data_IF_458144282515
#
_entry.id   IF_458144282515
#
_cell.length_a   1.000
_cell.length_b   1.000
_cell.length_c   1.000
_cell.angle_alpha   90.00
_cell.angle_beta   90.00
_cell.angle_gamma   90.00
#
_symmetry.space_group_name_H-M   'P 1'
#
loop_
_entity.id
_entity.type
_entity.pdbx_description
1 polymer ?
#
# COMPACT_ATOMS: atom_id res chain seq x y z
N UNK A 1 -52.35 -6.97 36.67
CA UNK A 1 -52.60 -7.27 35.24
C UNK A 1 -51.61 -6.71 34.10
N UNK A 2 -50.30 -7.49 34.25
CA UNK A 2 -49.57 -7.49 32.95
C UNK A 2 -49.01 -6.01 33.09
N UNK A 3 -46.97 -5.85 32.70
CA UNK A 3 -46.36 -6.98 32.35
C UNK A 3 -44.77 -6.47 32.28
N UNK A 4 -43.77 -6.92 32.53
CA UNK A 4 -42.18 -6.86 32.57
C UNK A 4 -41.32 -6.09 31.41
N UNK A 5 -40.96 -5.26 31.51
CA UNK A 5 -39.90 -5.73 31.02
C UNK A 5 -38.29 -4.33 31.24
N UNK A 6 -37.20 -5.29 31.61
CA UNK A 6 -36.16 -5.43 32.31
C UNK A 6 -35.34 -3.76 31.73
N UNK A 7 -34.79 -3.65 32.62
CA UNK A 7 -33.20 -2.67 32.15
C UNK A 7 -32.06 -3.35 31.80
N UNK A 8 -31.68 -3.63 30.65
CA UNK A 8 -30.21 -3.56 29.78
C UNK A 8 -29.50 -2.57 29.54
N UNK A 9 -28.70 -2.66 29.92
CA UNK A 9 -27.47 -1.64 30.12
C UNK A 9 -26.95 -2.38 28.51
N UNK A 10 -26.36 -1.33 27.91
CA UNK A 10 -25.79 -1.42 26.74
C UNK A 10 -24.19 -1.50 27.30
N UNK A 11 -23.74 -2.00 27.47
CA UNK A 11 -21.98 -2.06 27.67
C UNK A 11 -21.50 -1.93 26.32
N UNK A 12 -20.27 -0.69 26.48
CA UNK A 12 -18.92 -0.49 25.54
C UNK A 12 -19.30 -0.97 24.24
N UNK A 13 -20.05 0.04 23.70
CA UNK A 13 -19.44 0.40 22.00
C UNK A 13 -18.01 0.97 21.86
N UNK A 14 -17.14 -0.20 21.52
CA UNK A 14 -15.51 0.20 21.15
C UNK A 14 -15.88 1.66 20.07
N UNK A 15 -14.84 2.25 19.69
CA UNK A 15 -14.99 3.44 18.80
C UNK A 15 -14.73 2.93 17.62
N UNK A 16 -15.38 2.26 16.94
CA UNK A 16 -15.06 2.04 15.36
C UNK A 16 -15.19 2.98 14.67
N UNK A 17 -14.30 3.52 14.45
CA UNK A 17 -13.52 4.95 13.68
C UNK A 17 -14.05 4.71 12.01
N UNK A 18 -14.98 5.21 11.96
CA UNK A 18 -15.79 5.59 10.27
C UNK A 18 -14.62 6.33 10.35
N UNK A 19 -14.33 6.24 8.62
CA UNK A 19 -13.45 6.97 7.77
C UNK A 19 -12.17 6.00 7.41
N UNK A 20 -12.34 4.89 6.62
CA UNK A 20 -11.39 4.89 5.61
C UNK A 20 -10.63 5.19 4.94
N UNK A 21 -10.06 6.63 4.53
CA UNK A 21 -9.92 7.78 3.66
C UNK A 21 -9.45 6.53 2.53
N UNK A 22 -10.42 7.11 1.33
CA UNK A 22 -9.94 6.41 0.16
C UNK A 22 -8.73 7.28 0.10
N UNK A 23 -7.31 7.02 0.27
CA UNK A 23 -6.08 7.61 0.01
C UNK A 23 -5.82 7.06 -1.67
N UNK A 24 -5.53 7.81 -2.35
CA UNK A 24 -5.53 7.91 -3.75
C UNK A 24 -4.14 8.06 -3.97
N UNK A 25 -3.60 6.75 -5.02
CA UNK A 25 -2.35 7.23 -5.46
C UNK A 25 -1.73 8.33 -6.13
N UNK A 26 -0.51 8.38 -5.96
CA UNK A 26 0.46 10.21 -6.77
C UNK A 26 -0.11 9.92 -8.15
N UNK A 27 -0.76 10.94 -8.68
CA UNK A 27 -0.63 11.21 -9.60
C UNK A 27 0.69 11.79 -9.98
N UNK A 28 1.35 11.06 -11.68
CA UNK A 28 3.02 11.65 -12.12
C UNK A 28 2.72 12.07 -13.44
N UNK A 29 3.19 13.18 -13.84
CA UNK A 29 2.66 13.77 -15.60
C UNK A 29 3.67 13.38 -16.06
N UNK A 30 4.81 12.67 -16.07
CA UNK A 30 5.94 12.27 -17.23
C UNK A 30 6.31 10.70 -16.83
N UNK A 31 6.27 10.29 -17.88
CA UNK A 31 5.97 8.61 -18.02
C UNK A 31 7.78 7.84 -18.49
N UNK A 32 8.07 8.91 -18.29
CA UNK A 32 9.88 8.51 -18.41
C UNK A 32 10.35 8.14 -17.61
N UNK A 33 9.99 7.93 -16.31
CA UNK A 33 10.69 7.11 -15.17
C UNK A 33 9.79 5.97 -14.76
N UNK A 34 8.57 5.66 -15.31
CA UNK A 34 8.05 4.60 -15.43
C UNK A 34 8.04 3.33 -16.17
N UNK A 35 8.84 2.26 -15.70
CA UNK A 35 8.92 1.17 -16.66
C UNK A 35 8.16 -0.07 -16.88
N UNK A 36 7.40 0.34 -15.88
CA UNK A 36 6.24 -0.91 -15.80
C UNK A 36 4.84 -0.54 -15.14
N UNK A 37 3.94 -0.71 -16.68
CA UNK A 37 2.69 -0.26 -16.21
C UNK A 37 1.53 -0.98 -16.11
N UNK A 38 0.01 -1.12 -15.14
CA UNK A 38 -0.66 -1.88 -15.26
C UNK A 38 -2.10 -1.58 -15.29
N UNK A 39 -3.17 -2.12 -15.22
CA UNK A 39 -4.61 -1.29 -15.48
C UNK A 39 -5.34 -2.27 -14.59
N UNK A 40 -4.27 -3.12 -13.51
CA UNK A 40 -5.08 -3.44 -12.29
C UNK A 40 -5.25 -2.34 -11.20
N UNK A 41 -6.07 -3.03 -10.30
CA UNK A 41 -5.99 -1.68 -9.26
C UNK A 41 -4.89 -1.37 -8.32
N UNK A 42 -4.78 -0.19 -8.04
CA UNK A 42 -3.37 0.06 -6.88
C UNK A 42 -3.30 -0.83 -5.80
N UNK A 43 -4.10 -1.71 -5.25
CA UNK A 43 -3.98 -2.51 -4.08
C UNK A 43 -3.13 -3.54 -4.45
N UNK A 44 -4.02 -4.04 -5.91
CA UNK A 44 -3.16 -5.39 -6.29
C UNK A 44 -1.93 -5.11 -6.55
N UNK A 45 -1.52 -3.97 -6.82
CA UNK A 45 -0.56 -4.26 -7.72
C UNK A 45 0.82 -4.17 -6.44
N UNK A 46 0.17 -3.18 -5.70
CA UNK A 46 1.23 -3.43 -4.52
C UNK A 46 1.00 -5.15 -3.78
N UNK A 47 0.18 -5.46 -3.68
CA UNK A 47 0.01 -7.00 -3.44
C UNK A 47 1.10 -8.03 -4.03
N UNK A 48 1.10 -7.82 -5.37
CA UNK A 48 1.59 -8.72 -6.21
C UNK A 48 3.15 -7.94 -5.89
N UNK A 49 3.66 -6.21 -5.81
CA UNK A 49 4.81 -6.47 -5.67
C UNK A 49 5.27 -6.97 -3.99
N UNK A 50 4.81 -6.69 -3.01
CA UNK A 50 5.17 -7.45 -1.79
C UNK A 50 5.34 -9.02 -1.73
N UNK A 51 4.30 -9.75 -3.36
CA UNK A 51 4.68 -11.24 -3.19
C UNK A 51 6.02 -11.65 -3.90
N UNK A 52 6.28 -10.52 -4.66
CA UNK A 52 7.75 -10.57 -5.78
C UNK A 52 9.02 -10.19 -4.61
N UNK A 53 8.65 -9.59 -3.88
CA UNK A 53 9.84 -9.02 -3.05
C UNK A 53 10.07 -10.24 -2.28
N UNK A 54 9.23 -10.73 -1.70
CA UNK A 54 8.79 -12.09 -0.90
C UNK A 54 9.78 -12.81 -1.59
N UNK A 55 9.48 -13.53 -2.46
CA UNK A 55 9.57 -14.68 -3.86
C UNK A 55 11.32 -14.31 -3.78
N UNK A 56 11.87 -13.01 -4.08
CA UNK A 56 13.19 -12.91 -4.17
C UNK A 56 14.05 -12.61 -2.96
N UNK A 57 13.37 -12.26 -1.53
CA UNK A 57 14.44 -12.50 -0.61
C UNK A 57 14.85 -10.61 -0.20
N UNK A 58 13.88 -10.23 -0.63
CA UNK A 58 14.06 -8.80 -0.63
C UNK A 58 13.13 -7.91 0.76
N UNK A 59 13.56 -7.17 1.58
CA UNK A 59 12.97 -7.10 2.57
C UNK A 59 11.98 -5.87 2.50
N UNK A 60 11.07 -5.00 3.21
CA UNK A 60 10.87 -4.15 2.61
C UNK A 60 9.64 -3.47 3.81
N UNK A 61 9.68 -2.38 3.80
CA UNK A 61 8.52 -1.31 4.63
C UNK A 61 7.53 -0.65 4.48
N UNK A 62 6.54 -0.56 4.50
CA UNK A 62 5.42 0.40 3.69
C UNK A 62 5.61 1.15 4.73
N UNK A 63 5.76 2.60 4.01
CA UNK A 63 5.93 4.12 4.02
C UNK A 63 4.46 4.43 3.77
N UNK A 64 4.10 4.59 2.86
CA UNK A 64 2.46 5.19 2.56
C UNK A 64 1.90 3.96 2.06
N UNK A 65 0.44 4.15 1.79
CA UNK A 65 -0.46 3.05 1.64
C UNK A 65 0.47 2.48 -0.23
N UNK A 66 0.63 3.36 -1.06
CA UNK A 66 1.20 3.08 -2.25
C UNK A 66 2.72 2.93 -2.13
N UNK A 67 3.43 3.56 -1.19
CA UNK A 67 4.86 3.62 -1.13
C UNK A 67 5.80 2.44 -0.52
N UNK A 68 6.64 1.31 -0.95
CA UNK A 68 7.35 0.73 -0.25
C UNK A 68 8.72 1.28 0.31
N UNK A 69 9.60 1.08 0.75
CA UNK A 69 11.04 1.22 0.77
C UNK A 69 11.53 -0.41 0.89
N UNK A 70 12.20 -0.55 -0.08
CA UNK A 70 12.96 -2.17 -0.16
C UNK A 70 13.97 -2.78 -0.04
N UNK A 71 14.72 -2.81 0.41
CA UNK A 71 16.29 -3.93 0.64
C UNK A 71 16.20 -4.86 0.61
N UNK A 72 17.82 -5.17 0.13
CA UNK A 72 18.33 -6.37 -0.49
C UNK A 72 19.66 -6.58 -0.51
N UNK A 73 20.57 -7.48 -0.18
CA UNK A 73 21.89 -7.46 0.52
C UNK A 73 21.95 -7.46 1.82
N UNK A 74 23.89 -6.89 2.50
CA UNK A 74 23.86 -7.36 3.70
C UNK A 74 24.65 -6.35 3.99
N UNK A 75 24.33 -5.35 4.94
CA UNK A 75 25.28 -4.06 5.57
C UNK A 75 26.49 -4.66 5.92
N UNK A 76 26.88 -5.59 6.42
CA UNK A 76 28.35 -6.67 6.71
C UNK A 76 29.40 -6.66 5.75
N UNK A 77 28.62 -6.65 4.54
CA UNK A 77 29.59 -7.04 3.05
C UNK A 77 29.49 -6.20 2.21
N UNK A 78 29.14 -4.75 2.95
CA UNK A 78 28.92 -3.61 1.54
C UNK A 78 27.96 -3.72 0.52
N UNK A 79 26.42 -5.12 0.25
CA UNK A 79 26.31 -4.99 -0.87
C UNK A 79 24.83 -4.64 -0.29
N UNK A 80 24.33 -4.05 0.67
CA UNK A 80 22.98 -3.18 0.96
C UNK A 80 22.56 -2.47 -0.07
N UNK A 81 21.84 -2.67 -0.51
CA UNK A 81 20.32 -1.42 -1.44
C UNK A 81 19.62 -0.83 -1.05
N UNK A 82 18.99 -0.10 -1.28
CA UNK A 82 17.99 0.34 -1.01
C UNK A 82 16.79 1.12 -1.88
N UNK A 83 15.61 0.63 -2.37
CA UNK A 83 14.83 1.79 -3.03
C UNK A 83 13.22 1.80 -2.92
N UNK A 84 13.22 3.02 -3.41
CA UNK A 84 11.45 3.18 -3.26
C UNK A 84 11.38 2.77 -4.66
N UNK A 85 9.73 1.77 -3.71
CA UNK A 85 8.50 1.15 -5.00
C UNK A 85 7.16 1.92 -4.54
N UNK A 86 6.98 2.58 -6.21
CA UNK A 86 5.71 3.51 -5.82
C UNK A 86 5.05 3.34 -6.81
N UNK A 87 3.27 3.14 -6.52
CA UNK A 87 2.18 2.89 -7.35
C UNK A 87 2.26 4.55 -7.44
N UNK A 88 1.44 4.41 -9.05
CA UNK A 88 0.76 5.92 -9.12
C UNK A 88 0.08 5.65 -10.36
N UNK A 89 -0.20 7.18 -10.48
CA UNK A 89 -1.80 7.29 -11.53
C UNK A 89 -0.54 7.68 -12.86
N UNK A 90 -1.35 7.32 -14.16
CA UNK A 90 -0.72 8.22 -15.47
C UNK A 90 -1.35 8.13 -15.85
N UNK A 91 -2.31 9.94 -15.68
CA UNK A 91 -3.28 9.94 -16.26
C UNK A 91 -3.43 10.60 -17.86
N UNK A 92 -2.05 10.47 -18.57
CA UNK A 92 -2.03 10.40 -19.65
C UNK A 92 -2.54 8.92 -20.81
N UNK A 93 -2.22 7.73 -20.22
CA UNK A 93 -2.50 6.31 -20.40
C UNK A 93 -3.51 5.66 -19.56
N UNK A 94 -4.43 6.47 -18.68
CA UNK A 94 -5.40 6.35 -17.96
C UNK A 94 -4.65 4.76 -17.51
N UNK A 95 -3.48 4.38 -17.35
CA UNK A 95 -3.38 3.27 -16.33
C UNK A 95 -2.57 3.42 -15.28
N UNK A 96 -2.50 2.58 -14.23
CA UNK A 96 -0.91 3.02 -13.17
C UNK A 96 0.47 2.29 -13.67
N UNK A 97 1.44 3.15 -12.62
CA UNK A 97 2.43 2.67 -13.13
C UNK A 97 3.47 2.66 -11.51
N UNK A 98 4.49 1.52 -11.71
CA UNK A 98 5.42 1.68 -10.64
C UNK A 98 6.34 2.45 -11.04
N UNK A 99 6.41 3.43 -9.64
CA UNK A 99 8.40 4.03 -10.26
C UNK A 99 9.39 3.91 -9.03
N UNK A 100 10.41 2.89 -9.56
CA UNK A 100 11.57 2.95 -9.18
C UNK A 100 12.40 4.07 -8.89
N UNK A 101 12.79 4.40 -6.90
CA UNK A 101 13.73 4.96 -7.02
C UNK A 101 15.16 4.48 -6.05
N UNK A 102 15.93 5.05 -6.50
CA UNK A 102 17.50 4.25 -5.65
C UNK A 102 17.60 5.80 -4.28
#
# INVERSE_FOLDING_TARGET
>A
LFETDGQNSPSGEAISGGGGEEVKPRSLRFTWSMKTTSSLAPDEIIKEIRKVLDNNGCEYEQRERYLLLCMHGDTQKDTLVQWEMEVCKLPRLSLNGVRFKR
#
